data_IF_578681439955
#
_entry.id   IF_578681439955
#
_cell.length_a   1.000
_cell.length_b   1.000
_cell.length_c   1.000
_cell.angle_alpha   90.00
_cell.angle_beta   90.00
_cell.angle_gamma   90.00
#
_symmetry.space_group_name_H-M   'P 1'
#
loop_
_entity.id
_entity.type
_entity.pdbx_description
1 polymer ?
#
# COMPACT_ATOMS: atom_id res chain seq x y z
N UNK A 1 -20.72 15.33 -11.62
CA UNK A 1 -19.85 15.34 -13.29
C UNK A 1 -20.23 13.67 -13.84
N UNK A 2 -20.39 12.88 -13.19
CA UNK A 2 -20.88 11.80 -13.65
C UNK A 2 -22.26 11.42 -13.69
N UNK A 3 -22.87 11.66 -12.54
CA UNK A 3 -24.20 12.23 -12.76
C UNK A 3 -24.89 13.20 -13.43
N UNK A 4 -23.97 13.99 -14.59
CA UNK A 4 -24.61 14.62 -15.50
C UNK A 4 -24.29 14.05 -16.89
N UNK A 5 -23.57 12.38 -16.97
CA UNK A 5 -23.33 11.88 -18.00
C UNK A 5 -22.04 12.63 -18.93
N UNK A 6 -21.23 13.30 -18.13
CA UNK A 6 -19.66 14.12 -18.49
C UNK A 6 -18.91 12.63 -18.48
N UNK A 7 -18.33 12.23 -19.58
CA UNK A 7 -16.79 11.23 -19.44
C UNK A 7 -16.04 11.49 -18.57
N UNK A 8 -15.77 10.88 -17.38
CA UNK A 8 -14.42 11.12 -16.85
C UNK A 8 -13.70 10.17 -16.50
N UNK A 9 -12.20 10.12 -16.69
CA UNK A 9 -10.95 9.22 -16.56
C UNK A 9 -10.87 9.99 -15.20
N UNK A 10 -10.03 9.05 -14.73
CA UNK A 10 -8.61 9.47 -13.59
C UNK A 10 -7.19 9.25 -13.88
N UNK A 11 -6.58 10.01 -13.29
CA UNK A 11 -5.19 10.05 -13.89
C UNK A 11 -4.61 10.61 -12.68
N UNK A 12 -3.27 10.57 -12.52
CA UNK A 12 -2.12 11.15 -11.29
C UNK A 12 -1.48 12.72 -11.73
N UNK A 13 -1.42 13.36 -13.46
CA UNK A 13 -0.33 14.06 -13.56
C UNK A 13 0.90 13.75 -13.33
N UNK A 14 1.65 12.62 -13.31
CA UNK A 14 2.75 12.10 -12.69
C UNK A 14 4.43 12.78 -12.64
N UNK A 15 3.85 13.47 -14.08
CA UNK A 15 5.46 13.99 -14.01
C UNK A 15 5.51 15.38 -13.85
N UNK A 16 4.71 15.96 -13.03
CA UNK A 16 4.53 17.27 -12.52
C UNK A 16 4.13 17.58 -10.99
N UNK A 17 2.56 16.96 -11.11
CA UNK A 17 2.20 17.30 -9.73
C UNK A 17 2.03 16.02 -8.53
N UNK A 18 1.96 14.80 -9.05
CA UNK A 18 1.68 13.87 -8.04
C UNK A 18 2.59 12.57 -8.13
N UNK A 19 2.27 11.63 -7.38
CA UNK A 19 3.26 10.32 -7.33
C UNK A 19 2.34 9.45 -9.03
N UNK A 20 3.48 8.57 -9.36
CA UNK A 20 3.02 7.48 -10.66
C UNK A 20 1.63 6.23 -9.57
N UNK A 21 1.91 6.48 -8.22
CA UNK A 21 1.52 5.24 -7.37
C UNK A 21 -0.28 5.48 -7.85
N UNK A 22 -0.73 4.69 -8.52
CA UNK A 22 -2.39 4.40 -8.63
C UNK A 22 -3.36 4.20 -7.56
N UNK A 23 -2.67 3.68 -6.39
CA UNK A 23 -3.44 3.19 -5.00
C UNK A 23 -3.58 4.83 -3.91
N UNK A 24 -2.50 5.35 -4.20
CA UNK A 24 -2.60 6.76 -4.01
C UNK A 24 -3.88 7.55 -3.87
N UNK A 25 -3.73 7.41 -5.53
CA UNK A 25 -5.06 8.34 -6.53
C UNK A 25 -6.51 7.82 -5.93
N UNK A 26 -6.62 6.32 -5.87
CA UNK A 26 -7.42 5.20 -5.79
C UNK A 26 -8.27 5.67 -4.01
N UNK A 27 -7.00 5.62 -3.48
CA UNK A 27 -7.16 6.42 -1.78
C UNK A 27 -7.90 7.68 -1.87
N UNK A 28 -7.42 8.98 -2.36
CA UNK A 28 -8.14 10.09 -2.09
C UNK A 28 -9.57 10.14 -3.04
N UNK A 29 -9.81 9.13 -3.81
CA UNK A 29 -11.12 9.08 -4.57
C UNK A 29 -11.99 8.41 -3.92
N UNK A 30 -11.40 7.53 -2.87
CA UNK A 30 -12.43 7.28 -2.10
C UNK A 30 -12.11 8.01 -0.38
N UNK A 31 -11.83 8.05 0.30
CA UNK A 31 -11.50 8.55 1.38
C UNK A 31 -11.78 10.60 1.34
N UNK A 32 -11.11 10.72 0.61
CA UNK A 32 -10.94 12.29 0.18
C UNK A 32 -10.18 12.93 0.77
N UNK A 33 -8.97 11.79 1.52
CA UNK A 33 -8.31 12.65 2.25
C UNK A 33 -6.67 12.81 1.32
N UNK A 34 -5.56 13.59 2.09
CA UNK A 34 -4.35 13.76 1.80
C UNK A 34 -3.33 12.37 2.14
N UNK A 35 -2.44 12.39 1.58
CA UNK A 35 -0.99 10.86 1.84
C UNK A 35 -1.27 11.17 3.64
N UNK A 36 -1.17 12.31 4.04
CA UNK A 36 -1.34 12.68 5.39
C UNK A 36 -2.58 12.35 6.17
N UNK A 37 -3.39 11.82 5.97
CA UNK A 37 -5.06 11.75 6.16
C UNK A 37 -5.46 12.34 6.80
N UNK A 38 -5.23 13.93 6.25
CA UNK A 38 -6.03 15.18 5.90
C UNK A 38 -7.52 15.34 5.31
N UNK A 39 -8.73 15.60 5.32
CA UNK A 39 -9.63 15.24 4.75
C UNK A 39 -10.15 16.74 3.63
N UNK A 40 -10.12 16.88 2.51
CA UNK A 40 -9.89 17.88 1.52
C UNK A 40 -11.36 17.86 1.11
N UNK A 41 -12.16 16.50 0.75
CA UNK A 41 -12.88 16.50 -0.10
C UNK A 41 -14.39 16.48 0.76
N UNK A 42 -15.38 16.93 0.09
CA UNK A 42 -16.84 17.03 0.67
C UNK A 42 -17.41 15.23 0.87
N UNK A 43 -18.46 14.82 1.73
CA UNK A 43 -18.70 12.96 1.42
C UNK A 43 -19.29 13.30 0.51
N UNK A 44 -19.95 13.97 -0.12
CA UNK A 44 -21.02 13.86 -1.54
C UNK A 44 -19.95 13.55 -3.20
N UNK A 45 -18.81 13.87 -2.82
CA UNK A 45 -17.45 13.89 -4.12
C UNK A 45 -16.93 13.03 -3.65
N UNK A 46 -17.09 11.77 -2.43
CA UNK A 46 -16.05 10.65 -2.49
C UNK A 46 -16.98 9.41 -3.53
N UNK A 47 -15.93 8.34 -4.12
CA UNK A 47 -16.46 7.42 -5.17
C UNK A 47 -16.61 6.39 -4.49
N UNK A 48 -16.88 5.45 -4.56
CA UNK A 48 -17.02 4.07 -3.77
C UNK A 48 -16.12 3.51 -4.17
N UNK A 49 -15.66 2.21 -4.00
CA UNK A 49 -14.08 1.53 -4.75
C UNK A 49 -14.54 1.40 -6.08
N UNK A 50 -15.59 0.45 -6.39
CA UNK A 50 -15.89 0.42 -7.72
C UNK A 50 -16.02 1.25 -8.89
N UNK A 51 -16.97 2.30 -8.54
CA UNK A 51 -16.79 3.27 -8.95
C UNK A 51 -14.87 4.12 -9.70
N UNK A 52 -14.30 4.19 -8.36
CA UNK A 52 -12.88 4.80 -8.43
C UNK A 52 -12.18 3.74 -9.56
N UNK A 53 -12.41 2.32 -8.93
CA UNK A 53 -11.44 1.58 -10.17
C UNK A 53 -11.93 1.60 -11.31
N UNK A 54 -13.07 1.75 -11.59
CA UNK A 54 -13.46 2.24 -13.20
C UNK A 54 -12.75 3.06 -13.77
N UNK A 55 -12.87 4.48 -13.20
CA UNK A 55 -12.18 5.52 -13.63
C UNK A 55 -11.20 5.40 -13.86
N UNK A 56 -10.10 4.33 -13.51
CA UNK A 56 -8.41 3.79 -13.74
C UNK A 56 -8.45 3.08 -14.65
N UNK A 57 -9.59 1.99 -15.05
CA UNK A 57 -9.70 1.28 -15.69
C UNK A 57 -10.25 1.63 -17.11
N UNK A 58 -11.47 0.83 -17.08
CA UNK A 58 -12.72 0.85 -18.00
C UNK A 58 -12.59 2.16 -18.87
N UNK A 59 -12.68 3.13 -17.65
CA UNK A 59 -13.40 4.49 -18.45
C UNK A 59 -12.31 5.06 -19.27
N UNK A 60 -11.19 5.28 -18.31
CA UNK A 60 -9.99 5.77 -19.12
C UNK A 60 -9.78 5.30 -20.66
N UNK A 61 -10.34 3.85 -21.25
CA UNK A 61 -10.55 3.65 -22.46
C UNK A 61 -11.07 4.88 -22.97
N UNK A 62 -12.05 5.10 -23.08
CA UNK A 62 -12.40 6.61 -24.07
C UNK A 62 -11.69 6.98 -24.62
N UNK A 63 -11.03 7.83 -24.02
CA UNK A 63 -10.18 8.94 -24.13
C UNK A 63 -8.74 8.84 -24.65
N UNK A 64 -8.62 6.99 -24.83
CA UNK A 64 -7.60 6.65 -25.77
C UNK A 64 -8.26 6.18 -26.86
N UNK A 65 -9.41 5.93 -27.12
CA UNK A 65 -10.28 5.22 -28.17
C UNK A 65 -9.55 3.73 -28.09
N UNK A 66 -10.01 2.97 -26.95
CA UNK A 66 -9.47 1.46 -26.80
C UNK A 66 -11.19 0.81 -26.25
N UNK A 67 -11.68 1.46 -26.02
CA UNK A 67 -13.43 1.07 -25.74
C UNK A 67 -13.22 -0.55 -26.38
N UNK A 68 -13.70 -1.55 -25.09
CA UNK A 68 -14.26 -2.39 -25.53
C UNK A 68 -12.66 -3.65 -25.89
N UNK A 69 -11.56 -2.94 -26.15
CA UNK A 69 -10.02 -3.70 -26.29
C UNK A 69 -9.80 -3.70 -24.95
N UNK A 70 -9.41 -3.40 -24.01
CA UNK A 70 -8.87 -3.25 -22.26
C UNK A 70 -10.18 -2.86 -21.55
N UNK A 71 -9.37 -2.87 -20.23
CA UNK A 71 -9.34 -2.25 -19.06
C UNK A 71 -10.73 -2.95 -18.06
N UNK A 72 -10.87 -4.07 -18.73
CA UNK A 72 -11.64 -5.28 -17.75
C UNK A 72 -11.22 -6.83 -17.47
N UNK A 73 -11.11 -7.22 -16.75
CA UNK A 73 -11.15 -9.03 -17.24
C UNK A 73 -12.29 -9.20 -17.52
N UNK A 74 -12.17 -9.34 -18.75
CA UNK A 74 -13.75 -9.60 -19.86
C UNK A 74 -13.09 -10.86 -20.94
N UNK A 75 -13.70 -11.54 -21.74
CA UNK A 75 -13.18 -12.42 -22.85
C UNK A 75 -13.34 -10.97 -24.00
N UNK A 76 -12.11 -11.46 -24.82
CA UNK A 76 -12.23 -10.63 -26.07
C UNK A 76 -11.05 -9.32 -25.72
N UNK A 77 -11.09 -8.99 -24.65
CA UNK A 77 -10.19 -7.93 -23.77
C UNK A 77 -8.51 -8.57 -24.41
N UNK A 78 -7.92 -7.61 -24.05
CA UNK A 78 -6.32 -8.11 -23.88
C UNK A 78 -5.99 -8.26 -22.74
N UNK A 79 -5.25 -9.81 -22.51
CA UNK A 79 -4.58 -9.91 -21.18
C UNK A 79 -3.66 -9.33 -20.43
N UNK A 80 -3.89 -7.86 -19.95
CA UNK A 80 -3.40 -7.04 -19.34
C UNK A 80 -3.82 -7.26 -17.60
N UNK A 81 -3.70 -7.79 -16.69
CA UNK A 81 -4.05 -7.64 -15.56
C UNK A 81 -2.74 -7.52 -14.81
N UNK A 82 -3.37 -7.12 -13.43
CA UNK A 82 -2.59 -7.18 -12.35
C UNK A 82 -2.61 -7.75 -11.18
N UNK A 83 -2.22 -8.72 -10.48
CA UNK A 83 -2.62 -9.29 -9.34
C UNK A 83 -1.96 -8.37 -8.39
N UNK A 84 -2.29 -8.44 -7.04
CA UNK A 84 -2.51 -7.42 -5.87
C UNK A 84 -1.74 -7.87 -5.02
N UNK A 85 -1.00 -7.37 -4.15
CA UNK A 85 -0.69 -7.65 -2.63
C UNK A 85 -1.73 -7.65 -1.57
N UNK A 86 -2.82 -6.99 -1.98
CA UNK A 86 -3.80 -6.78 -0.70
C UNK A 86 -5.26 -7.04 -1.67
N UNK A 87 -5.99 -7.56 -1.04
CA UNK A 87 -7.77 -7.58 -1.76
C UNK A 87 -8.08 -5.53 -1.63
N UNK A 88 -7.96 -5.23 -2.32
CA UNK A 88 -9.00 -3.33 -2.49
C UNK A 88 -10.06 -3.60 -1.94
N UNK A 89 -10.81 -4.35 -2.10
CA UNK A 89 -11.98 -4.11 -1.87
C UNK A 89 -12.64 -4.30 -0.23
N UNK A 90 -11.76 -5.01 0.41
CA UNK A 90 -11.91 -5.50 2.09
C UNK A 90 -11.30 -4.88 2.83
N UNK A 91 -9.82 -4.31 2.42
CA UNK A 91 -8.68 -3.87 2.66
C UNK A 91 -9.45 -2.06 3.93
N UNK A 92 -8.70 -1.75 5.19
CA UNK A 92 -9.38 -0.51 5.23
C UNK A 92 -8.90 0.47 4.68
N UNK A 93 -9.24 1.51 4.69
CA UNK A 93 -9.31 2.77 4.17
C UNK A 93 -7.86 3.29 4.19
N UNK A 94 -7.51 3.32 4.98
CA UNK A 94 -6.03 4.03 5.60
C UNK A 94 -5.04 2.78 4.19
N UNK A 95 -5.17 1.68 4.19
CA UNK A 95 -4.12 0.60 3.67
C UNK A 95 -4.57 0.74 2.05
N UNK A 96 -5.20 1.20 1.57
CA UNK A 96 -5.19 1.15 0.15
C UNK A 96 -4.16 1.78 -0.82
N UNK A 97 -3.54 2.81 0.21
CA UNK A 97 -2.21 3.61 -0.69
C UNK A 97 -1.13 2.82 -0.65
N UNK A 98 -1.15 1.36 0.51
CA UNK A 98 0.42 0.37 0.61
C UNK A 98 0.06 -0.65 0.00
N UNK A 99 -1.20 -0.94 -1.43
CA UNK A 99 -1.13 -1.69 -2.16
C UNK A 99 -0.16 -1.86 -3.23
N UNK A 100 0.31 -3.35 -3.07
CA UNK A 100 1.28 -3.09 -4.73
C UNK A 100 0.74 -4.19 -5.69
N UNK A 101 0.98 -4.24 -6.96
CA UNK A 101 1.51 -5.20 -7.66
C UNK A 101 2.39 -6.44 -7.29
N UNK A 102 1.97 -7.42 -7.24
CA UNK A 102 2.74 -8.82 -7.10
C UNK A 102 3.15 -9.82 -8.41
N UNK A 103 2.64 -9.50 -9.25
CA UNK A 103 2.39 -10.15 -10.60
C UNK A 103 1.76 -8.88 -11.75
N UNK A 104 2.76 -8.43 -12.86
CA UNK A 104 1.76 -8.04 -13.72
C UNK A 104 1.72 -8.59 -15.28
N UNK A 105 0.90 -8.63 -15.79
CA UNK A 105 0.85 -9.51 -17.42
C UNK A 105 0.30 -8.17 -18.16
N UNK A 106 1.08 -8.28 -19.11
CA UNK A 106 0.89 -7.70 -20.86
C UNK A 106 0.57 -8.13 -21.85
N UNK A 107 -0.58 -8.08 -22.29
CA UNK A 107 -0.82 -9.43 -23.45
C UNK A 107 -0.86 -10.46 -22.95
N UNK A 108 -0.83 -11.10 -21.89
CA UNK A 108 -0.56 -12.65 -21.89
C UNK A 108 0.50 -12.93 -21.39
N UNK A 109 1.45 -11.91 -21.61
CA UNK A 109 2.81 -12.49 -21.08
C UNK A 109 3.31 -12.02 -19.72
N UNK A 110 3.55 -12.20 -18.86
CA UNK A 110 4.55 -11.82 -17.55
C UNK A 110 5.50 -10.76 -17.26
N UNK A 111 5.53 -9.66 -17.57
CA UNK A 111 6.28 -8.23 -17.28
C UNK A 111 7.03 -7.71 -16.07
N UNK A 112 6.32 -8.26 -14.79
CA UNK A 112 6.94 -7.94 -13.38
C UNK A 112 6.37 -9.12 -12.65
N UNK A 113 7.35 -9.13 -11.83
CA UNK A 113 6.95 -10.43 -10.60
C UNK A 113 7.47 -9.83 -9.52
N UNK A 114 7.10 -10.30 -8.09
CA UNK A 114 7.82 -10.10 -6.68
C UNK A 114 7.24 -11.26 -6.16
N UNK A 115 8.17 -11.61 -4.69
CA UNK A 115 8.20 -12.77 -4.17
C UNK A 115 8.04 -14.25 -4.81
N UNK A 116 6.96 -14.76 -4.64
CA UNK A 116 6.64 -15.94 -5.37
C UNK A 116 6.50 -16.00 -7.65
N UNK A 117 6.65 -15.06 -7.43
CA UNK A 117 6.67 -14.54 -8.79
C UNK A 117 7.34 -14.18 -9.50
N UNK A 118 8.41 -13.99 -8.89
CA UNK A 118 9.85 -13.45 -9.51
C UNK A 118 10.52 -13.78 -10.56
N UNK A 119 10.31 -15.49 -10.43
CA UNK A 119 10.86 -16.50 -11.42
C UNK A 119 10.20 -16.04 -12.75
N UNK A 120 9.39 -15.72 -12.74
CA UNK A 120 8.70 -15.32 -14.19
C UNK A 120 8.80 -14.07 -14.50
N UNK A 121 9.40 -13.01 -13.83
CA UNK A 121 9.68 -11.86 -13.96
C UNK A 121 10.98 -12.05 -15.39
N UNK A 122 10.63 -10.91 -16.18
CA UNK A 122 11.81 -11.06 -17.11
C UNK A 122 12.98 -10.22 -16.69
N UNK A 123 13.99 -10.16 -16.92
CA UNK A 123 15.38 -9.23 -16.33
C UNK A 123 14.53 -7.66 -16.98
N UNK A 124 14.99 -6.99 -15.63
CA UNK A 124 14.59 -5.50 -16.14
C UNK A 124 15.61 -4.54 -16.20
N UNK A 125 16.17 -4.14 -17.19
CA UNK A 125 17.44 -3.48 -17.65
C UNK A 125 17.75 -2.74 -16.70
N UNK A 126 18.92 -2.13 -16.54
CA UNK A 126 18.87 -1.05 -15.36
C UNK A 126 18.33 0.25 -15.24
N UNK A 127 18.11 1.04 -14.62
CA UNK A 127 17.88 2.32 -14.66
C UNK A 127 19.15 3.32 -15.89
N UNK A 128 18.65 3.91 -16.81
CA UNK A 128 19.40 4.96 -17.60
C UNK A 128 19.21 6.27 -17.54
N UNK A 129 20.20 7.51 -17.44
CA UNK A 129 21.55 6.97 -17.51
C UNK A 129 22.20 6.66 -16.09
N UNK A 130 23.43 6.18 -16.74
CA UNK A 130 24.14 5.33 -15.51
C UNK A 130 24.33 5.78 -14.22
N UNK A 131 24.38 6.98 -14.12
CA UNK A 131 24.79 7.73 -12.87
C UNK A 131 23.79 8.45 -12.25
N UNK A 132 22.00 8.12 -13.12
CA UNK A 132 21.37 8.19 -12.22
C UNK A 132 21.19 7.78 -10.79
N UNK A 133 20.29 8.30 -10.01
CA UNK A 133 20.13 7.85 -8.61
C UNK A 133 19.14 6.75 -8.60
N UNK A 134 18.63 6.72 -9.50
CA UNK A 134 17.26 5.66 -9.83
C UNK A 134 18.22 4.43 -9.57
N UNK A 135 19.10 4.34 -10.45
CA UNK A 135 20.28 3.35 -10.63
C UNK A 135 20.70 2.71 -9.59
N UNK A 136 20.96 3.43 -8.68
CA UNK A 136 21.49 2.91 -7.37
C UNK A 136 20.28 2.67 -5.68
N UNK A 137 19.94 2.03 -6.40
CA UNK A 137 18.88 1.05 -5.74
C UNK A 137 17.57 1.69 -4.75
N UNK A 138 17.25 3.30 -5.31
CA UNK A 138 16.22 4.51 -5.19
C UNK A 138 14.78 3.52 -5.71
N UNK A 139 14.48 3.01 -4.98
CA UNK A 139 13.05 1.75 -5.12
C UNK A 139 12.18 2.35 -4.37
N UNK A 140 10.79 1.85 -4.84
CA UNK A 140 9.86 2.46 -3.59
C UNK A 140 9.73 1.83 -2.39
N UNK A 141 9.49 2.64 -1.82
CA UNK A 141 9.64 2.02 -0.04
C UNK A 141 8.40 1.98 0.51
N UNK A 142 7.93 0.85 1.16
CA UNK A 142 6.69 0.63 2.05
C UNK A 142 6.49 1.54 2.89
N UNK A 143 5.32 1.76 3.05
CA UNK A 143 4.97 2.94 4.42
C UNK A 143 5.07 1.84 5.94
N UNK A 144 5.97 2.62 6.68
CA UNK A 144 6.03 1.90 8.11
C UNK A 144 4.84 2.05 8.48
N UNK A 145 4.75 1.18 9.32
CA UNK A 145 3.12 0.77 10.06
C UNK A 145 3.43 2.40 11.05
N UNK A 146 2.16 2.81 11.21
CA UNK A 146 2.36 3.99 12.06
C UNK A 146 2.28 2.97 13.61
N UNK A 147 3.14 2.62 14.00
CA UNK A 147 3.29 2.52 15.64
C UNK A 147 2.69 3.53 16.53
N UNK A 148 1.09 2.79 16.53
CA UNK A 148 0.61 3.67 17.58
C UNK A 148 1.36 3.90 18.80
N UNK A 149 1.82 4.83 19.11
CA UNK A 149 2.97 5.33 20.33
C UNK A 149 2.05 5.34 21.70
N UNK A 150 1.05 4.38 21.68
CA UNK A 150 -0.12 4.55 22.66
C UNK A 150 0.67 4.93 24.22
N UNK A 151 1.49 5.72 24.41
CA UNK A 151 2.01 5.78 25.70
C UNK A 151 1.09 7.20 26.41
N UNK A 152 -0.10 7.73 25.64
CA UNK A 152 -1.13 8.59 26.08
C UNK A 152 -2.14 8.01 26.67
N UNK A 153 -2.24 6.34 26.75
CA UNK A 153 -3.88 6.02 27.95
C UNK A 153 -3.64 5.59 29.12
N UNK A 154 -2.62 5.39 29.74
CA UNK A 154 -2.57 4.85 31.12
C UNK A 154 -2.48 5.96 31.97
N UNK A 155 -3.65 6.66 32.51
CA UNK A 155 -4.03 7.03 34.07
C UNK A 155 -2.84 6.96 35.08
N UNK A 156 -1.71 6.57 35.19
CA UNK A 156 -0.67 6.52 36.02
C UNK A 156 -0.81 7.96 37.17
N UNK A 157 -0.98 8.26 38.27
CA UNK A 157 -0.95 9.44 38.73
C UNK A 157 0.06 9.83 39.92
N UNK A 158 1.37 8.81 39.31
CA UNK A 158 3.02 9.20 39.78
C UNK A 158 3.94 8.40 38.79
N UNK A 159 4.89 9.32 38.86
CA UNK A 159 5.76 8.83 38.04
C UNK A 159 6.91 7.74 38.60
N UNK A 160 6.97 6.99 38.43
CA UNK A 160 8.13 5.98 38.72
C UNK A 160 9.38 5.49 38.14
N UNK A 161 10.37 6.48 38.33
CA UNK A 161 12.07 7.18 37.19
C UNK A 161 12.59 5.38 37.32
N UNK A 162 12.45 4.23 37.77
CA UNK A 162 13.27 2.90 37.78
C UNK A 162 13.21 2.11 36.37
N UNK A 163 11.98 2.20 35.36
CA UNK A 163 12.13 1.85 34.25
C UNK A 163 11.29 2.08 33.12
N UNK A 164 11.27 2.72 32.00
CA UNK A 164 10.82 3.59 31.13
C UNK A 164 9.50 2.40 30.71
N UNK A 165 8.20 3.63 30.81
CA UNK A 165 6.87 2.97 30.36
C UNK A 165 6.77 2.58 29.13
N UNK A 166 7.04 1.41 28.93
CA UNK A 166 7.49 0.44 27.68
C UNK A 166 6.34 -0.69 27.88
N UNK A 167 5.24 -0.49 28.61
CA UNK A 167 4.19 -1.60 29.03
C UNK A 167 4.05 -2.10 26.91
N UNK A 168 3.44 -1.38 26.35
CA UNK A 168 3.37 -1.68 24.73
C UNK A 168 3.96 -2.27 24.28
N UNK A 169 5.84 -2.04 24.26
CA UNK A 169 7.01 -3.19 23.91
C UNK A 169 6.87 -4.51 24.95
N UNK A 170 6.47 -4.56 25.67
CA UNK A 170 6.05 -5.75 26.72
C UNK A 170 4.53 -6.43 26.65
N UNK A 171 3.89 -5.61 25.68
CA UNK A 171 2.63 -6.21 25.66
C UNK A 171 2.36 -6.94 24.14
N UNK A 172 3.56 -6.41 23.19
CA UNK A 172 3.61 -6.42 21.63
C UNK A 172 5.02 -7.51 21.11
N UNK A 173 5.62 -7.86 22.78
CA UNK A 173 6.93 -8.30 22.58
C UNK A 173 6.32 -10.29 22.37
N UNK A 174 6.76 -10.86 21.60
CA UNK A 174 6.67 -12.41 21.06
C UNK A 174 7.57 -12.69 22.45
N UNK A 175 7.33 -13.15 23.79
CA UNK A 175 7.60 -13.55 24.68
C UNK A 175 7.71 -15.33 24.68
N UNK A 176 8.71 -15.83 24.45
CA UNK A 176 8.42 -17.44 24.52
C UNK A 176 8.16 -17.83 25.54
N UNK A 177 6.83 -17.95 26.20
CA UNK A 177 6.25 -18.63 27.08
C UNK A 177 6.24 -20.13 27.24
N UNK A 178 6.68 -20.84 26.59
CA UNK A 178 7.34 -22.03 26.18
C UNK A 178 8.20 -22.80 26.57
N UNK A 179 9.59 -21.71 26.35
CA UNK A 179 11.05 -22.06 26.91
C UNK A 179 11.10 -20.75 27.98
N UNK A 180 11.48 -21.48 29.35
CA UNK A 180 11.64 -21.11 30.52
C UNK A 180 13.02 -20.07 30.56
N UNK A 181 13.90 -20.64 29.75
CA UNK A 181 15.07 -19.80 29.66
C UNK A 181 14.89 -18.70 28.94
N UNK A 182 14.12 -18.64 27.53
CA UNK A 182 14.33 -17.62 26.58
C UNK A 182 13.05 -16.39 27.81
N UNK A 183 12.40 -17.05 28.79
CA UNK A 183 11.24 -16.02 29.21
C UNK A 183 12.05 -15.15 30.09
N UNK A 184 12.56 -15.69 31.03
CA UNK A 184 13.55 -15.10 31.86
C UNK A 184 14.57 -13.96 31.84
N UNK A 185 15.21 -15.11 30.41
CA UNK A 185 16.22 -13.85 29.77
C UNK A 185 15.75 -12.52 29.24
N UNK A 186 14.59 -12.68 28.30
CA UNK A 186 13.81 -11.35 27.89
C UNK A 186 13.80 -10.52 29.06
N UNK A 187 13.42 -11.19 30.19
CA UNK A 187 13.23 -10.07 31.74
C UNK A 187 14.56 -9.64 32.42
N UNK A 188 15.91 -9.78 31.85
CA UNK A 188 17.11 -9.06 32.15
C UNK A 188 17.44 -9.37 33.44
N UNK A 189 16.88 -11.12 33.80
CA UNK A 189 17.52 -11.98 35.15
C UNK A 189 18.27 -13.26 34.40
N UNK A 190 19.12 -12.75 34.01
CA UNK A 190 19.91 -14.12 33.63
C UNK A 190 21.34 -14.49 34.68
N UNK A 191 20.97 -13.70 35.70
CA UNK A 191 22.11 -14.47 37.21
C UNK A 191 21.92 -15.84 37.72
N UNK A 192 20.74 -16.61 37.33
CA UNK A 192 20.58 -17.68 38.46
C UNK A 192 20.33 -19.03 37.70
N UNK A 193 21.61 -19.64 37.17
CA UNK A 193 21.96 -20.90 36.91
C UNK A 193 22.94 -21.72 36.65
N UNK A 194 23.90 -22.07 37.35
CA UNK A 194 24.33 -23.30 37.38
C UNK A 194 23.68 -24.77 37.60
#
# INVERSE_FOLDING_TARGET
MLEKGVKVGAGTDATRVASYNPWVSLYWLTTGKTVGGLRMSAPGNLLDRNDALRLWTEANTWFSSEVGKKGQIKVGQLADLAVLSADYFSVPEDEIQDITSVLTLLGGKVVYGDGDFGGYAPEIPPAMPDWSPARHGVGYKPRQPQVLNVNASCVCATSCGVHGHAHTRAWMSSVPASDESGFWGALGCSCWAF
#
